data_IF_983101663860
#
_entry.id   IF_983101663860
#
_cell.length_a   1.000
_cell.length_b   1.000
_cell.length_c   1.000
_cell.angle_alpha   90.00
_cell.angle_beta   90.00
_cell.angle_gamma   90.00
#
_symmetry.space_group_name_H-M   'P 1'
#
loop_
_entity.id
_entity.type
_entity.pdbx_description
1 polymer ?
#
# COMPACT_ATOMS: atom_id res chain seq x y z
N UNK A 1 -65.58 -10.58 15.92
CA UNK A 1 -64.36 -10.56 15.76
C UNK A 1 -64.11 -9.75 16.85
N UNK A 2 -63.07 -9.91 17.59
CA UNK A 2 -62.79 -9.48 19.11
C UNK A 2 -61.37 -8.26 18.37
N UNK A 3 -61.99 -7.03 19.05
CA UNK A 3 -60.84 -6.00 19.08
C UNK A 3 -59.38 -6.62 19.24
N UNK A 4 -59.49 -7.09 20.30
CA UNK A 4 -58.31 -7.71 20.51
C UNK A 4 -57.12 -8.60 20.04
N UNK A 5 -57.98 -9.33 18.93
CA UNK A 5 -57.27 -10.17 18.55
C UNK A 5 -56.31 -9.39 17.01
N UNK A 6 -56.87 -8.39 16.57
CA UNK A 6 -56.86 -7.48 15.51
C UNK A 6 -55.66 -7.07 15.96
N UNK A 7 -55.50 -6.53 17.16
CA UNK A 7 -54.12 -5.52 17.36
C UNK A 7 -53.09 -6.72 17.76
N UNK A 8 -53.11 -7.34 18.37
CA UNK A 8 -52.23 -8.67 18.55
C UNK A 8 -51.78 -9.07 16.90
N UNK A 9 -52.61 -9.42 16.18
CA UNK A 9 -52.42 -10.04 14.18
C UNK A 9 -51.36 -8.78 13.98
N UNK A 10 -51.38 -7.50 13.93
CA UNK A 10 -50.94 -6.56 13.81
C UNK A 10 -49.73 -5.78 14.00
N UNK A 11 -49.59 -6.22 15.14
CA UNK A 11 -48.21 -6.50 16.24
C UNK A 11 -47.60 -7.37 15.63
N UNK A 12 -47.57 -8.48 15.24
CA UNK A 12 -46.93 -9.64 15.11
C UNK A 12 -46.37 -9.66 13.63
N UNK A 13 -47.24 -9.16 12.87
CA UNK A 13 -46.78 -8.85 11.15
C UNK A 13 -46.11 -7.63 11.22
N UNK A 14 -45.82 -6.67 11.78
CA UNK A 14 -45.09 -5.43 12.00
C UNK A 14 -43.64 -5.74 12.91
N UNK A 15 -43.62 -6.85 13.62
CA UNK A 15 -41.98 -7.08 13.87
C UNK A 15 -41.89 -8.16 13.03
N UNK A 16 -42.63 -8.94 12.32
CA UNK A 16 -42.03 -9.75 11.17
C UNK A 16 -41.43 -9.16 10.14
N UNK A 17 -42.15 -7.87 9.86
CA UNK A 17 -41.44 -7.49 8.58
C UNK A 17 -40.19 -6.71 9.11
N UNK A 18 -40.12 -5.97 10.04
CA UNK A 18 -38.75 -6.02 10.59
C UNK A 18 -37.77 -6.63 10.69
N UNK A 19 -38.11 -7.87 11.19
CA UNK A 19 -36.96 -9.06 11.39
C UNK A 19 -36.48 -9.38 9.80
N UNK A 20 -37.49 -9.50 9.12
CA UNK A 20 -37.20 -10.03 7.45
C UNK A 20 -36.18 -8.52 7.01
N UNK A 21 -36.95 -7.50 7.85
CA UNK A 21 -36.16 -6.43 6.87
C UNK A 21 -34.74 -6.69 7.41
N UNK A 22 -35.10 -6.65 8.91
CA UNK A 22 -33.22 -6.05 9.11
C UNK A 22 -32.62 -7.49 8.76
N UNK A 23 -32.82 -8.98 8.66
CA UNK A 23 -32.62 -9.85 8.13
C UNK A 23 -32.04 -9.80 6.41
N UNK A 24 -32.81 -9.27 5.65
CA UNK A 24 -32.69 -8.87 3.86
C UNK A 24 -31.18 -7.86 4.17
N UNK A 25 -31.53 -7.01 4.90
CA UNK A 25 -30.19 -5.54 4.97
C UNK A 25 -29.08 -6.37 5.42
N UNK A 26 -28.98 -7.12 6.76
CA UNK A 26 -28.00 -7.83 6.87
C UNK A 26 -27.37 -8.13 5.56
N UNK A 27 -28.25 -9.48 4.73
CA UNK A 27 -27.77 -10.31 4.12
C UNK A 27 -27.12 -9.53 3.07
N UNK A 28 -28.14 -7.98 2.75
CA UNK A 28 -27.29 -6.88 1.65
C UNK A 28 -26.09 -6.88 1.73
N UNK A 29 -25.31 -6.04 2.85
CA UNK A 29 -24.88 -5.75 3.80
C UNK A 29 -23.18 -6.43 3.85
N UNK A 30 -23.39 -7.92 4.13
CA UNK A 30 -22.84 -9.22 4.18
C UNK A 30 -22.42 -9.28 2.48
N UNK A 31 -23.30 -9.13 1.72
CA UNK A 31 -22.75 -9.22 0.44
C UNK A 31 -22.57 -8.35 -0.57
N UNK A 32 -22.28 -7.30 0.22
CA UNK A 32 -21.73 -6.19 -0.31
C UNK A 32 -20.37 -5.81 0.71
N UNK A 33 -20.01 -6.76 1.84
CA UNK A 33 -18.89 -6.33 1.81
C UNK A 33 -17.96 -7.64 1.50
N UNK A 34 -17.60 -7.04 0.02
CA UNK A 34 -15.93 -7.68 -0.33
C UNK A 34 -15.36 -8.11 0.34
N UNK A 35 -14.38 -9.39 0.26
CA UNK A 35 -13.65 -9.75 1.18
C UNK A 35 -12.26 -8.44 0.62
N UNK A 36 -12.27 -7.56 0.58
CA UNK A 36 -10.85 -6.38 0.49
C UNK A 36 -9.90 -6.69 0.79
N UNK A 37 -8.94 -7.45 0.57
CA UNK A 37 -7.64 -7.48 1.21
C UNK A 37 -7.18 -5.91 1.25
N UNK A 38 -6.97 -5.08 2.33
CA UNK A 38 -6.50 -3.65 2.57
C UNK A 38 -4.67 -4.33 2.52
N UNK A 39 -3.98 -4.15 1.52
CA UNK A 39 -3.06 -4.46 1.21
C UNK A 39 -2.02 -3.21 2.11
N UNK A 40 -2.73 -1.97 2.27
CA UNK A 40 -1.80 -0.95 3.71
C UNK A 40 -2.61 -0.17 3.83
N UNK A 41 -2.25 0.20 5.32
CA UNK A 41 -2.97 0.91 6.13
C UNK A 41 -2.98 2.61 5.61
N UNK A 42 -1.97 2.83 4.80
CA UNK A 42 -1.40 4.39 4.31
C UNK A 42 -1.38 4.80 3.16
N UNK A 43 -1.97 5.66 2.63
CA UNK A 43 -1.62 6.36 1.30
C UNK A 43 0.12 6.40 0.81
N UNK A 44 -0.06 4.75 -0.61
CA UNK A 44 1.30 4.45 -0.99
C UNK A 44 1.86 5.35 -1.57
N UNK A 45 1.01 6.96 -2.19
CA UNK A 45 1.19 7.43 -3.47
C UNK A 45 1.76 8.88 -2.77
N UNK A 46 1.73 9.31 -1.33
CA UNK A 46 1.64 9.83 -0.63
C UNK A 46 2.90 10.20 0.56
N UNK A 47 4.28 10.84 -0.03
CA UNK A 47 5.62 10.78 1.05
C UNK A 47 4.88 10.83 2.54
N UNK A 48 4.26 12.05 2.64
CA UNK A 48 3.50 12.21 4.22
C UNK A 48 3.68 10.54 4.62
N UNK A 49 2.49 9.90 3.97
CA UNK A 49 1.79 8.98 4.44
C UNK A 49 2.56 7.78 4.46
N UNK A 50 4.01 7.41 3.44
CA UNK A 50 4.40 6.57 3.01
C UNK A 50 5.75 6.70 4.39
N UNK A 51 6.37 7.22 4.23
CA UNK A 51 7.58 7.40 4.86
C UNK A 51 7.86 6.94 6.62
N UNK A 52 7.12 7.02 7.21
CA UNK A 52 6.57 6.73 8.61
C UNK A 52 6.82 5.02 8.69
N UNK A 53 6.84 4.64 7.27
CA UNK A 53 6.69 3.05 7.05
C UNK A 53 7.59 2.79 6.25
N UNK A 54 8.99 3.19 6.65
CA UNK A 54 9.56 3.04 5.60
C UNK A 54 11.15 3.53 6.80
N UNK A 55 11.99 2.17 6.36
CA UNK A 55 13.19 1.74 7.02
C UNK A 55 14.28 2.97 6.39
N UNK A 56 13.99 3.21 5.15
CA UNK A 56 15.18 3.60 4.30
C UNK A 56 13.99 4.63 3.37
N UNK A 57 15.48 5.69 3.37
CA UNK A 57 14.45 6.83 2.23
C UNK A 57 15.95 7.46 1.87
N UNK A 58 16.07 7.57 0.35
CA UNK A 58 17.36 7.73 -0.38
C UNK A 58 17.32 8.00 -1.64
N UNK A 59 18.07 8.49 -2.33
CA UNK A 59 18.06 8.74 -3.87
C UNK A 59 19.33 7.55 -4.47
N UNK A 60 18.63 7.47 -5.23
CA UNK A 60 19.40 6.09 -6.13
C UNK A 60 19.40 6.02 -7.61
N UNK A 61 20.34 6.14 -8.12
CA UNK A 61 20.43 5.44 -9.94
C UNK A 61 20.42 4.12 -10.04
N UNK A 62 18.90 3.97 -10.56
CA UNK A 62 19.02 3.41 -11.50
C UNK A 62 20.33 2.00 -12.34
N UNK A 63 21.26 1.22 -12.26
CA UNK A 63 22.39 0.83 -12.56
C UNK A 63 21.89 -0.39 -13.70
N UNK A 64 21.15 -1.30 -13.19
CA UNK A 64 20.59 -2.31 -14.08
C UNK A 64 19.11 -2.51 -13.50
N UNK A 65 18.38 -2.77 -14.80
CA UNK A 65 16.88 -3.94 -14.51
C UNK A 65 17.80 -5.00 -14.51
N UNK A 66 17.42 -6.29 -13.39
CA UNK A 66 17.69 -7.28 -13.18
C UNK A 66 17.27 -8.35 -13.62
N UNK A 67 15.97 -8.33 -13.52
CA UNK A 67 14.97 -9.33 -13.31
C UNK A 67 13.41 -8.96 -12.93
N UNK A 68 12.39 -9.59 -14.04
CA UNK A 68 11.18 -9.85 -13.74
C UNK A 68 10.57 -11.08 -12.91
N UNK A 69 9.83 -10.70 -11.46
CA UNK A 69 9.28 -12.11 -10.75
C UNK A 69 8.24 -11.97 -10.64
N UNK A 70 7.56 -13.00 -10.81
CA UNK A 70 6.21 -13.37 -10.39
C UNK A 70 5.80 -14.07 -8.38
N UNK A 71 5.58 -13.48 -7.99
CA UNK A 71 5.50 -13.77 -6.40
C UNK A 71 4.14 -13.47 -5.75
N UNK A 72 3.65 -15.08 -5.71
CA UNK A 72 2.07 -15.12 -5.10
C UNK A 72 1.14 -14.23 -6.07
N UNK A 73 1.65 -14.09 -7.16
CA UNK A 73 0.36 -13.47 -8.40
C UNK A 73 0.44 -11.63 -8.50
N UNK A 74 2.07 -11.63 -7.85
CA UNK A 74 2.04 -10.01 -8.11
C UNK A 74 3.42 -9.88 -8.74
N UNK A 75 3.72 -9.25 -9.74
CA UNK A 75 4.51 -8.92 -10.48
C UNK A 75 5.49 -7.75 -10.26
N UNK A 76 6.51 -8.13 -10.13
CA UNK A 76 7.81 -7.19 -9.65
C UNK A 76 8.73 -6.64 -10.77
N UNK A 77 8.96 -5.82 -10.81
CA UNK A 77 11.26 -5.69 -11.34
C UNK A 77 11.78 -5.65 -9.95
N UNK A 78 12.37 -5.90 -10.73
CA UNK A 78 13.93 -6.23 -9.88
C UNK A 78 15.41 -5.14 -10.14
N UNK A 79 15.63 -4.04 -9.48
CA UNK A 79 16.58 -3.38 -9.90
C UNK A 79 17.90 -3.05 -9.02
N UNK A 80 19.11 -3.49 -9.75
CA UNK A 80 20.60 -2.68 -8.97
C UNK A 80 20.30 -1.40 -8.95
N UNK A 81 20.83 -0.64 -7.72
CA UNK A 81 19.93 1.03 -7.65
C UNK A 81 21.57 1.08 -7.01
N UNK A 82 22.50 2.10 -7.15
CA UNK A 82 23.61 3.13 -6.57
C UNK A 82 22.90 3.81 -5.65
N UNK A 83 22.99 3.86 -4.55
CA UNK A 83 22.95 4.76 -3.48
C UNK A 83 23.82 5.63 -3.37
N UNK A 84 22.95 7.15 -4.11
CA UNK A 84 24.05 8.39 -4.13
C UNK A 84 23.47 9.24 -2.79
N UNK A 85 22.80 9.34 -1.96
CA UNK A 85 22.51 9.75 -1.33
C UNK A 85 21.18 9.22 -0.51
N UNK A 86 21.16 9.77 0.98
CA UNK A 86 20.57 9.21 1.88
C UNK A 86 19.74 10.08 3.03
N UNK A 87 18.76 9.75 3.10
CA UNK A 87 17.35 10.77 3.38
C UNK A 87 16.99 10.20 4.92
N UNK A 88 17.02 9.16 5.38
CA UNK A 88 17.07 8.33 6.16
C UNK A 88 17.16 7.28 6.05
N UNK A 89 17.85 6.06 7.13
CA UNK A 89 18.58 4.83 7.45
C UNK A 89 20.14 4.49 7.17
N UNK A 90 20.84 3.82 6.71
CA UNK A 90 22.07 4.19 6.34
C UNK A 90 22.72 2.92 5.61
N UNK A 91 22.10 3.16 4.39
CA UNK A 91 21.91 2.42 3.74
C UNK A 91 23.33 3.18 2.42
N UNK A 92 24.11 2.32 1.49
CA UNK A 92 25.00 2.52 0.68
C UNK A 92 25.37 1.55 -0.25
N UNK A 93 26.85 2.36 -1.19
CA UNK A 93 26.45 1.09 -2.26
C UNK A 93 25.56 0.95 -3.04
N UNK A 94 25.38 -0.29 -3.67
CA UNK A 94 24.81 -0.72 -4.69
C UNK A 94 23.78 -2.10 -3.90
N UNK A 95 22.62 -1.25 -3.79
CA UNK A 95 21.16 -2.20 -3.16
C UNK A 95 20.27 -2.57 -4.27
N UNK A 96 19.84 -3.76 -4.12
CA UNK A 96 18.74 -4.50 -4.84
C UNK A 96 17.28 -4.13 -4.21
N UNK A 97 16.31 -3.59 -4.95
CA UNK A 97 15.24 -2.50 -4.79
C UNK A 97 14.13 -3.40 -5.97
N UNK A 98 13.15 -3.99 -5.23
CA UNK A 98 12.06 -4.34 -5.90
C UNK A 98 10.50 -3.26 -5.74
N UNK A 99 10.10 -3.13 -7.32
CA UNK A 99 9.31 -2.44 -7.64
C UNK A 99 7.92 -3.15 -8.14
N UNK A 100 7.34 -3.05 -7.27
CA UNK A 100 5.63 -3.52 -8.22
C UNK A 100 5.20 -2.68 -9.34
N UNK A 101 5.00 -3.90 -10.16
CA UNK A 101 4.46 -3.11 -11.62
C UNK A 101 2.75 -3.11 -11.30
N UNK A 102 2.09 -4.08 -10.69
CA UNK A 102 0.73 -3.54 -10.33
C UNK A 102 0.12 -2.55 -9.46
N UNK A 103 1.00 -2.13 -8.17
CA UNK A 103 0.99 -1.24 -7.66
C UNK A 103 1.39 0.70 -8.35
N UNK A 104 2.35 0.35 -8.78
CA UNK A 104 3.24 1.47 -9.29
C UNK A 104 2.56 1.83 -10.58
N UNK A 105 3.46 2.71 -11.21
CA UNK A 105 3.50 3.23 -12.46
C UNK A 105 3.79 2.12 -13.76
N UNK A 106 3.06 1.76 -14.69
CA UNK A 106 3.52 0.59 -15.19
C UNK A 106 4.51 0.83 -16.16
N UNK A 107 4.89 1.80 -16.23
CA UNK A 107 6.03 1.78 -16.81
C UNK A 107 7.72 1.83 -16.31
N UNK A 108 8.51 0.60 -16.82
CA UNK A 108 9.90 0.61 -16.03
C UNK A 108 10.56 1.96 -15.75
N UNK A 109 11.33 1.72 -14.41
CA UNK A 109 12.71 2.52 -14.39
C UNK A 109 13.56 2.83 -15.31
N UNK A 110 14.26 4.12 -15.63
CA UNK A 110 14.88 4.17 -16.68
C UNK A 110 16.14 3.84 -16.16
N UNK A 111 17.19 3.07 -16.93
CA UNK A 111 18.65 3.21 -16.67
C UNK A 111 19.17 4.29 -16.61
N UNK A 112 20.26 4.76 -15.95
CA UNK A 112 21.26 5.43 -15.47
C UNK A 112 20.32 6.46 -14.78
N UNK A 113 19.12 6.66 -14.89
CA UNK A 113 17.84 7.47 -14.29
C UNK A 113 18.18 7.33 -12.89
N UNK A 114 18.23 8.96 -11.65
CA UNK A 114 18.07 8.55 -10.35
C UNK A 114 17.11 9.27 -9.65
N UNK A 115 16.28 8.48 -8.96
CA UNK A 115 14.92 8.01 -8.36
C UNK A 115 14.59 8.59 -6.62
N UNK A 116 13.71 8.77 -5.96
CA UNK A 116 13.65 8.47 -4.38
C UNK A 116 13.31 7.07 -4.21
N UNK A 117 14.03 6.18 -3.81
CA UNK A 117 13.38 4.82 -3.21
C UNK A 117 13.12 5.35 -1.77
N UNK A 118 11.99 4.64 -1.45
CA UNK A 118 11.60 4.89 -0.02
C UNK A 118 11.23 3.43 0.65
N UNK A 119 12.09 2.68 1.16
CA UNK A 119 12.41 0.95 1.07
C UNK A 119 12.08 0.44 2.42
N UNK A 120 11.95 -0.41 2.66
CA UNK A 120 11.93 -2.08 3.68
C UNK A 120 12.56 -3.02 3.33
N UNK A 121 13.83 -3.36 4.21
CA UNK A 121 14.27 -4.55 3.91
C UNK A 121 12.53 -5.56 3.62
N UNK A 122 13.44 -6.75 3.02
CA UNK A 122 12.51 -8.10 2.85
C UNK A 122 12.90 -8.54 4.18
N UNK A 123 11.51 -9.42 4.59
CA UNK A 123 12.08 -10.04 6.28
C UNK A 123 11.91 -11.43 5.77
N UNK A 124 11.79 -11.41 4.83
CA UNK A 124 11.82 -13.28 4.65
C UNK A 124 12.74 -13.65 3.38
N UNK A 125 13.37 -14.70 3.87
CA UNK A 125 14.54 -15.68 3.22
C UNK A 125 13.92 -16.22 1.14
N UNK A 126 12.88 -15.64 1.06
CA UNK A 126 12.75 -15.89 -0.81
C UNK A 126 12.99 -14.44 -0.85
N UNK A 127 13.00 -13.47 -0.69
CA UNK A 127 13.13 -11.89 -1.37
C UNK A 127 14.62 -11.24 -0.83
N UNK A 128 15.16 -10.75 -1.61
CA UNK A 128 16.77 -10.44 -1.31
C UNK A 128 16.55 -8.94 -1.63
N UNK A 129 17.31 -8.05 -0.64
CA UNK A 129 17.30 -6.81 -1.04
C UNK A 129 16.19 -5.66 -0.59
N UNK A 130 15.12 -4.62 -0.92
CA UNK A 130 14.34 -3.85 -0.19
C UNK A 130 13.43 -3.68 -0.89
N UNK A 131 12.00 -4.12 -0.40
CA UNK A 131 10.66 -3.51 -0.95
C UNK A 131 10.67 -1.80 -0.92
N UNK A 132 10.32 -1.98 -2.27
CA UNK A 132 9.58 0.07 -2.44
C UNK A 132 8.51 -0.12 -2.26
N UNK A 133 8.18 1.09 -1.17
CA UNK A 133 6.89 1.26 -0.57
C UNK A 133 6.45 2.59 -1.46
N UNK A 134 6.69 3.21 -1.45
CA UNK A 134 6.30 3.97 -2.21
C UNK A 134 5.68 4.02 -3.57
N UNK A 135 4.79 4.30 -3.73
CA UNK A 135 4.04 3.90 -5.31
C UNK A 135 3.65 5.05 -6.05
N UNK A 136 3.82 6.07 -5.82
CA UNK A 136 3.44 7.39 -6.14
C UNK A 136 4.30 7.41 -7.92
N UNK A 137 4.14 8.54 -8.70
CA UNK A 137 4.91 8.69 -9.98
C UNK A 137 6.49 8.56 -9.67
N UNK A 138 6.79 7.72 -10.09
CA UNK A 138 8.40 7.00 -10.09
C UNK A 138 8.91 7.82 -11.50
N UNK A 139 9.55 9.23 -11.64
CA UNK A 139 9.97 10.25 -12.36
C UNK A 139 11.64 10.91 -11.66
N UNK A 140 12.57 10.89 -12.48
CA UNK A 140 13.81 11.57 -11.82
C UNK A 140 13.14 12.43 -11.17
N UNK A 141 14.52 12.08 -10.03
CA UNK A 141 14.32 13.22 -8.81
C UNK A 141 14.63 14.50 -9.07
N UNK A 142 13.59 15.61 -8.55
CA UNK A 142 13.64 16.84 -8.68
C UNK A 142 14.08 17.77 -7.01
N UNK A 143 14.51 18.99 -7.30
CA UNK A 143 14.27 19.62 -5.96
C UNK A 143 12.89 19.52 -5.22
N UNK A 144 12.20 19.77 -5.91
CA UNK A 144 10.42 19.64 -5.65
C UNK A 144 10.53 18.35 -4.70
N UNK A 145 10.60 17.67 -4.98
CA UNK A 145 10.30 16.11 -5.02
C UNK A 145 11.80 15.87 -3.42
N UNK A 146 12.95 16.34 -3.16
CA UNK A 146 13.59 15.81 -2.47
C UNK A 146 13.43 17.46 -1.68
N UNK A 147 12.88 17.96 -1.64
CA UNK A 147 12.20 19.36 -0.68
C UNK A 147 11.49 18.15 0.04
N UNK A 148 10.02 17.69 -0.80
CA UNK A 148 8.92 17.15 -0.21
C UNK A 148 9.26 16.15 0.47
N UNK A 149 9.92 14.94 0.01
CA UNK A 149 10.52 14.19 1.17
C UNK A 149 11.52 14.11 2.36
N UNK A 150 12.20 15.46 2.33
CA UNK A 150 12.97 15.78 3.33
C UNK A 150 12.30 16.14 4.67
N UNK A 151 10.45 16.90 4.40
CA UNK A 151 10.00 17.30 5.62
C UNK A 151 9.22 15.71 6.05
N UNK A 152 9.21 14.48 4.61
CA UNK A 152 8.38 13.48 5.93
C UNK A 152 9.07 12.76 5.97
N UNK A 153 10.21 12.29 6.24
CA UNK A 153 11.53 11.76 6.96
C UNK A 153 11.55 12.48 8.52
N UNK A 154 11.15 13.85 8.49
CA UNK A 154 11.35 14.09 9.81
C UNK A 154 10.08 13.60 10.83
N UNK A 155 9.27 12.92 10.23
CA UNK A 155 8.24 12.20 11.00
C UNK A 155 8.68 11.32 11.45
N UNK A 156 7.74 10.59 12.60
CA UNK A 156 8.39 9.45 13.29
C UNK A 156 8.57 8.66 12.59
N UNK A 157 8.99 7.24 12.55
CA UNK A 157 8.68 5.79 11.98
C UNK A 157 7.35 5.50 13.25
N UNK A 158 6.50 4.96 12.80
CA UNK A 158 5.72 4.14 12.92
C UNK A 158 6.29 2.36 13.93
N UNK A 159 5.86 1.99 14.31
CA UNK A 159 6.15 0.83 15.13
C UNK A 159 5.62 -0.28 14.02
N UNK A 160 6.41 -1.22 13.75
CA UNK A 160 6.05 -2.69 12.59
C UNK A 160 4.27 -3.45 13.43
N UNK A 161 3.70 -3.11 13.13
CA UNK A 161 2.53 -3.76 13.32
C UNK A 161 2.69 -5.41 13.00
#
# INVERSE_FOLDING_TARGET
MNKKAMILAAGALAAAALVLGGWFEYQHLEGQVSSGTVLRGYNPRDPATTAPHTENVFTGRVTEFEEKRDIKGWTQDVYRVEVLSTLRGNLHGTVRVTYGLDEGSPDRLADGSTYIFATHAWTDATNDGHAQLYQGEMKPVDDAQLAVWKKAVALPTKPDQ
#
